data_IF_852659215547
#
_entry.id   IF_852659215547
#
_cell.length_a   1.000
_cell.length_b   1.000
_cell.length_c   1.000
_cell.angle_alpha   90.00
_cell.angle_beta   90.00
_cell.angle_gamma   90.00
#
_symmetry.space_group_name_H-M   'P 1'
#
loop_
_entity.id
_entity.type
_entity.pdbx_description
1 polymer ?
#
# COMPACT_ATOMS: atom_id res chain seq x y z
N UNK A 1 -14.44 0.35 -27.34
CA UNK A 1 -14.18 0.02 -26.26
C UNK A 1 -14.49 -0.47 -25.92
N UNK A 2 -15.59 -1.16 -26.54
CA UNK A 2 -16.70 -2.17 -25.64
C UNK A 2 -16.82 -3.35 -25.06
N UNK A 3 -15.34 -4.15 -25.66
CA UNK A 3 -15.06 -5.38 -25.67
C UNK A 3 -14.27 -5.52 -24.84
N UNK A 4 -13.49 -4.95 -23.89
CA UNK A 4 -12.40 -5.13 -22.72
C UNK A 4 -13.27 -5.97 -21.85
N UNK A 5 -12.30 -7.25 -21.67
CA UNK A 5 -12.87 -8.13 -20.42
C UNK A 5 -11.36 -8.09 -19.71
N UNK A 6 -11.40 -7.37 -18.43
CA UNK A 6 -10.19 -6.75 -17.56
C UNK A 6 -10.45 -7.80 -16.07
N UNK A 7 -9.10 -8.50 -16.15
CA UNK A 7 -8.82 -9.35 -15.04
C UNK A 7 -7.93 -8.74 -13.59
N UNK A 8 -8.37 -8.26 -13.08
CA UNK A 8 -7.58 -7.42 -11.83
C UNK A 8 -6.60 -8.61 -11.31
N UNK A 9 -5.77 -8.50 -10.68
CA UNK A 9 -4.69 -9.52 -10.20
C UNK A 9 -3.76 -8.58 -9.11
N UNK A 10 -3.98 -8.99 -7.88
CA UNK A 10 -3.39 -8.72 -6.53
C UNK A 10 -1.90 -9.40 -6.46
N UNK A 11 -0.94 -8.25 -7.66
CA UNK A 11 0.20 -8.47 -7.90
C UNK A 11 1.67 -9.02 -6.84
N UNK A 12 1.12 -8.60 -5.61
CA UNK A 12 1.81 -8.90 -4.13
C UNK A 12 1.55 -10.97 -4.35
N UNK A 13 0.65 -11.40 -4.76
CA UNK A 13 -0.42 -12.45 -4.56
C UNK A 13 0.40 -13.83 -6.13
N UNK A 14 1.23 -12.77 -6.76
CA UNK A 14 1.70 -13.60 -7.64
C UNK A 14 2.60 -14.24 -7.39
N UNK A 15 3.37 -14.31 -6.38
CA UNK A 15 4.78 -15.05 -5.63
C UNK A 15 5.87 -14.13 -6.69
N UNK A 16 7.12 -15.03 -6.92
CA UNK A 16 8.25 -14.94 -7.36
C UNK A 16 7.97 -14.37 -9.34
N UNK A 17 8.64 -13.20 -9.42
CA UNK A 17 8.55 -13.38 -11.06
C UNK A 17 8.34 -14.34 -12.49
N UNK A 18 9.54 -15.12 -11.86
CA UNK A 18 9.48 -16.22 -12.85
C UNK A 18 8.07 -17.75 -12.83
N UNK A 19 7.31 -17.08 -11.97
CA UNK A 19 5.59 -17.79 -11.70
C UNK A 19 4.63 -17.30 -12.71
N UNK A 20 4.94 -15.75 -13.21
CA UNK A 20 4.41 -14.65 -13.16
C UNK A 20 3.43 -15.26 -14.49
N UNK A 21 4.49 -15.56 -15.72
CA UNK A 21 4.07 -16.07 -16.77
C UNK A 21 3.19 -17.30 -16.64
N UNK A 22 3.06 -18.05 -15.99
CA UNK A 22 2.23 -19.20 -16.04
C UNK A 22 1.16 -18.52 -14.75
N UNK A 23 0.93 -18.29 -14.23
CA UNK A 23 -0.09 -17.83 -13.16
C UNK A 23 -1.01 -16.83 -14.24
N UNK A 24 -0.31 -15.74 -15.57
CA UNK A 24 -1.02 -14.87 -15.70
C UNK A 24 -1.80 -15.37 -16.81
N UNK A 25 -1.55 -16.72 -17.42
CA UNK A 25 -1.89 -17.23 -18.49
C UNK A 25 -3.62 -17.95 -18.14
N UNK A 26 -3.42 -17.88 -16.81
CA UNK A 26 -5.19 -18.29 -16.68
C UNK A 26 -6.26 -16.90 -17.05
N UNK A 27 -5.83 -16.27 -17.15
CA UNK A 27 -6.81 -14.56 -17.90
C UNK A 27 -6.94 -14.88 -19.23
N UNK A 28 -5.62 -15.35 -20.02
CA UNK A 28 -5.98 -16.18 -21.26
C UNK A 28 -6.51 -17.16 -21.56
N UNK A 29 -6.45 -17.68 -21.01
CA UNK A 29 -6.96 -19.57 -21.33
C UNK A 29 -8.65 -19.44 -21.07
N UNK A 30 -9.06 -18.46 -19.91
CA UNK A 30 -10.00 -17.90 -19.83
C UNK A 30 -11.05 -16.69 -20.26
N UNK A 31 -10.61 -16.18 -21.67
CA UNK A 31 -10.40 -15.42 -22.72
C UNK A 31 -10.66 -14.11 -22.53
N UNK A 32 -9.73 -13.06 -21.29
CA UNK A 32 -9.78 -12.15 -20.94
C UNK A 32 -8.65 -11.57 -21.70
N UNK A 33 -8.75 -10.58 -21.80
CA UNK A 33 -8.00 -9.65 -23.03
C UNK A 33 -7.57 -8.27 -22.44
N UNK A 34 -7.64 -8.26 -21.09
CA UNK A 34 -6.95 -7.21 -20.36
C UNK A 34 -6.80 -7.62 -19.14
N UNK A 35 -5.50 -7.65 -18.41
CA UNK A 35 -4.95 -7.90 -17.19
C UNK A 35 -4.61 -6.30 -16.33
N UNK A 36 -5.20 -5.85 -15.47
CA UNK A 36 -4.78 -4.77 -14.44
C UNK A 36 -4.38 -5.86 -13.43
N UNK A 37 -2.88 -4.79 -13.18
CA UNK A 37 -2.13 -5.72 -11.93
C UNK A 37 -2.63 -4.30 -10.75
N UNK A 38 -2.56 -4.84 -9.44
CA UNK A 38 -2.11 -3.87 -8.68
C UNK A 38 -1.11 -3.41 -8.40
N UNK A 39 -0.43 -2.37 -7.52
CA UNK A 39 1.14 -1.59 -8.04
C UNK A 39 2.40 -2.52 -7.58
N UNK A 40 3.27 -2.92 -8.44
CA UNK A 40 3.85 -3.92 -8.51
C UNK A 40 5.79 -3.12 -7.91
N UNK A 41 5.70 -1.94 -7.35
CA UNK A 41 6.92 -1.53 -6.69
C UNK A 41 6.95 -1.92 -5.77
N UNK A 42 7.88 -1.83 -4.60
CA UNK A 42 8.61 -1.97 -3.58
C UNK A 42 7.45 -1.06 -2.26
N UNK A 43 6.86 -1.85 -1.09
CA UNK A 43 5.67 -1.71 -0.70
C UNK A 43 6.26 -1.37 0.81
N UNK A 44 5.32 -0.53 1.82
CA UNK A 44 5.71 0.10 2.41
C UNK A 44 5.75 -0.69 3.82
N UNK A 45 5.49 -0.04 5.09
CA UNK A 45 5.75 -0.81 6.55
C UNK A 45 4.36 -2.10 6.84
N UNK A 46 2.90 -1.58 6.26
CA UNK A 46 1.64 -2.02 6.11
C UNK A 46 1.52 -3.18 5.12
N UNK A 47 2.31 -3.35 3.98
CA UNK A 47 2.33 -4.33 3.25
C UNK A 47 1.22 -4.13 2.24
N UNK A 48 0.88 -3.43 2.35
CA UNK A 48 -0.42 -2.54 1.22
C UNK A 48 0.08 -2.68 -0.12
N UNK A 49 -0.58 -3.04 -1.07
CA UNK A 49 -0.31 -2.57 -2.23
C UNK A 49 -0.61 -0.82 -2.92
N UNK A 50 -1.14 -0.40 -2.36
CA UNK A 50 -1.13 1.06 -2.40
C UNK A 50 -0.39 1.73 -1.18
N UNK A 51 0.46 1.35 -0.55
CA UNK A 51 1.36 2.04 0.11
C UNK A 51 2.59 1.82 -0.90
N UNK A 52 3.32 2.51 -1.40
CA UNK A 52 4.29 2.32 -2.17
C UNK A 52 5.34 2.78 -1.75
N UNK A 53 6.56 2.41 -1.05
CA UNK A 53 7.85 2.59 -0.60
C UNK A 53 8.46 3.55 -1.48
N UNK A 54 9.07 2.52 -2.24
CA UNK A 54 9.90 3.36 -3.61
C UNK A 54 9.12 3.18 -4.92
N UNK A 55 8.49 3.82 -5.62
CA UNK A 55 7.45 4.36 -6.48
C UNK A 55 8.63 3.67 -7.79
N UNK A 56 9.93 3.85 -7.77
CA UNK A 56 11.11 3.65 -8.73
C UNK A 56 11.92 2.36 -8.77
N UNK A 57 11.20 1.54 -7.85
CA UNK A 57 11.80 0.08 -7.22
C UNK A 57 10.54 -1.12 -7.50
N UNK A 58 10.95 -1.99 -7.93
CA UNK A 58 10.36 -3.12 -7.98
C UNK A 58 9.89 -3.98 -6.57
N UNK A 59 8.70 -4.70 -6.02
CA UNK A 59 8.77 -5.33 -4.97
C UNK A 59 9.72 -6.41 -4.90
N UNK A 60 10.90 -5.81 -3.89
CA UNK A 60 11.59 -7.15 -3.86
C UNK A 60 11.31 -8.48 -3.26
N UNK A 61 10.06 -8.57 -3.50
CA UNK A 61 9.09 -10.24 -3.00
C UNK A 61 9.55 -10.81 -4.19
N UNK A 62 9.18 -9.77 -5.53
CA UNK A 62 9.34 -10.72 -6.63
C UNK A 62 10.83 -11.57 -7.41
N UNK A 63 11.70 -11.18 -6.37
CA UNK A 63 13.18 -11.44 -6.76
C UNK A 63 13.03 -13.25 -6.81
N UNK A 64 14.07 -13.62 -7.52
CA UNK A 64 14.45 -15.13 -8.05
C UNK A 64 15.69 -15.57 -7.75
N UNK A 65 15.59 -16.20 -6.99
CA UNK A 65 16.96 -17.25 -6.48
C UNK A 65 18.27 -16.15 -6.48
N UNK A 66 17.44 -15.12 -5.59
CA UNK A 66 18.72 -14.20 -5.03
C UNK A 66 18.75 -13.13 -6.36
N UNK A 67 18.43 -13.47 -7.22
CA UNK A 67 18.48 -11.57 -8.23
C UNK A 67 16.88 -11.45 -8.22
N UNK A 68 17.38 -9.92 -8.13
CA UNK A 68 15.60 -8.79 -8.09
C UNK A 68 15.38 -8.55 -9.73
N UNK A 69 14.39 -8.86 -10.06
CA UNK A 69 13.23 -8.73 -11.11
C UNK A 69 13.88 -7.20 -11.17
N UNK A 70 14.34 -7.04 -12.76
CA UNK A 70 14.33 -5.52 -13.22
C UNK A 70 13.19 -5.16 -14.17
N UNK A 71 12.77 -3.63 -14.39
CA UNK A 71 11.31 -3.51 -14.99
C UNK A 71 11.76 -3.47 -16.43
N UNK A 72 12.89 -4.23 -17.22
CA UNK A 72 12.94 -4.85 -18.27
C UNK A 72 12.73 -6.40 -18.36
N UNK A 73 12.61 -6.91 -17.08
CA UNK A 73 12.26 -8.30 -17.15
C UNK A 73 10.75 -8.30 -16.97
N UNK A 74 10.03 -7.13 -16.69
CA UNK A 74 8.20 -7.32 -16.57
C UNK A 74 8.22 -6.93 -17.73
N UNK A 75 8.76 -5.75 -18.62
CA UNK A 75 8.34 -5.46 -19.73
C UNK A 75 8.43 -6.37 -21.14
N UNK A 76 9.53 -7.61 -20.82
CA UNK A 76 9.30 -8.32 -21.64
C UNK A 76 8.79 -9.39 -21.32
N UNK A 77 7.83 -9.65 -20.53
CA UNK A 77 6.89 -10.39 -20.32
C UNK A 77 5.25 -9.92 -20.43
N UNK A 78 5.10 -8.14 -20.04
CA UNK A 78 4.18 -7.87 -20.75
C UNK A 78 3.96 -7.67 -22.39
N UNK A 79 5.17 -7.07 -22.99
CA UNK A 79 5.58 -7.30 -24.26
C UNK A 79 5.26 -8.93 -24.81
N UNK A 80 5.49 -9.48 -24.37
CA UNK A 80 4.96 -11.32 -25.28
C UNK A 80 3.59 -11.53 -24.64
N UNK A 81 2.95 -11.29 -23.46
CA UNK A 81 1.63 -11.11 -23.37
C UNK A 81 1.15 -10.61 -24.55
N UNK A 82 1.15 -9.31 -24.92
CA UNK A 82 0.26 -8.50 -25.88
C UNK A 82 1.00 -9.33 -27.04
N UNK A 83 1.87 -9.54 -27.77
CA UNK A 83 2.20 -9.94 -28.48
C UNK A 83 1.48 -11.74 -29.40
N UNK A 84 1.76 -12.14 -28.56
CA UNK A 84 1.66 -13.79 -28.25
C UNK A 84 0.07 -14.05 -27.81
N UNK A 85 -0.26 -13.23 -26.97
CA UNK A 85 -1.47 -13.79 -26.15
C UNK A 85 -2.85 -12.92 -26.89
N UNK A 86 -2.34 -11.66 -27.27
CA UNK A 86 -3.49 -10.16 -27.45
C UNK A 86 -4.11 -9.86 -26.02
N UNK A 87 -3.57 -9.89 -24.96
CA UNK A 87 -3.40 -9.56 -23.49
C UNK A 87 -2.86 -8.03 -23.42
N UNK A 88 -3.44 -6.94 -23.50
CA UNK A 88 -3.18 -5.90 -22.69
C UNK A 88 -2.74 -5.82 -21.56
N UNK A 89 -1.87 -5.12 -20.56
CA UNK A 89 -1.92 -5.23 -19.44
C UNK A 89 -1.74 -3.39 -19.10
N UNK A 90 -2.28 -3.37 -17.79
CA UNK A 90 -2.28 -2.36 -16.99
C UNK A 90 -1.86 -2.07 -15.44
N UNK A 91 -1.47 -0.65 -15.34
CA UNK A 91 -1.35 -1.16 -13.51
C UNK A 91 -1.85 -0.10 -13.02
N UNK A 92 -2.46 0.07 -11.83
CA UNK A 92 -2.55 1.31 -10.63
C UNK A 92 -1.75 2.44 -10.75
N UNK A 93 -1.94 3.66 -11.29
CA UNK A 93 -0.72 4.58 -10.41
C UNK A 93 -1.52 5.39 -9.41
N UNK A 94 -0.21 5.60 -8.35
CA UNK A 94 -0.61 6.23 -6.63
C UNK A 94 -0.48 7.08 -6.92
N UNK A 95 -0.77 8.87 -7.19
CA UNK A 95 -0.41 10.24 -7.24
C UNK A 95 -0.50 10.83 -5.81
N UNK A 96 -1.67 10.61 -5.05
CA UNK A 96 -2.20 11.35 -3.91
C UNK A 96 -1.71 10.56 -2.53
N UNK A 97 -0.34 9.93 -2.23
CA UNK A 97 -0.34 9.23 -1.58
C UNK A 97 1.45 8.26 -1.92
N UNK A 98 2.33 8.32 -0.87
CA UNK A 98 3.67 7.50 -0.28
C UNK A 98 3.76 6.59 0.61
N UNK A 99 4.09 5.62 0.97
CA UNK A 99 4.30 4.86 1.92
C UNK A 99 4.88 6.01 2.94
N UNK A 100 4.77 5.83 4.14
CA UNK A 100 5.12 6.79 5.19
C UNK A 100 6.62 6.56 5.82
N UNK A 101 6.96 5.20 5.51
CA UNK A 101 8.66 4.63 5.36
C UNK A 101 9.29 5.43 4.17
N UNK A 102 8.79 5.75 3.23
CA UNK A 102 9.69 6.14 1.83
C UNK A 102 11.17 7.22 2.30
N UNK A 103 12.08 6.69 1.97
CA UNK A 103 13.48 7.33 2.36
C UNK A 103 13.60 8.64 1.77
N UNK A 104 13.02 8.67 0.80
CA UNK A 104 12.88 10.12 -0.16
C UNK A 104 12.08 11.42 0.86
N UNK A 105 11.42 11.09 1.72
CA UNK A 105 10.32 12.11 2.56
C UNK A 105 11.24 12.73 3.80
N UNK A 106 12.08 11.88 4.09
CA UNK A 106 13.30 12.21 4.57
C UNK A 106 14.08 13.52 4.04
N UNK A 107 14.75 13.27 2.85
CA UNK A 107 15.31 13.99 1.98
C UNK A 107 14.61 15.43 1.92
N UNK A 108 12.72 15.24 1.28
CA UNK A 108 11.83 16.31 0.49
C UNK A 108 11.09 16.31 1.80
N UNK A 109 10.90 16.58 3.06
CA UNK A 109 9.55 16.86 3.52
C UNK A 109 8.72 17.59 3.30
N UNK A 110 8.89 18.49 1.90
CA UNK A 110 7.83 19.52 1.95
C UNK A 110 7.19 18.96 1.00
N UNK A 111 7.55 17.82 0.74
CA UNK A 111 6.03 17.10 -0.54
C UNK A 111 5.11 16.57 0.47
N UNK A 112 4.68 16.36 1.55
CA UNK A 112 3.61 16.14 2.69
C UNK A 112 3.20 17.96 3.02
N UNK A 113 2.07 17.32 3.52
CA UNK A 113 1.72 18.15 4.67
C UNK A 113 2.26 18.72 5.82
N UNK A 114 2.76 19.51 6.30
CA UNK A 114 3.58 19.39 7.27
C UNK A 114 3.29 20.57 7.89
N UNK A 115 4.08 21.22 9.47
CA UNK A 115 3.82 22.35 10.16
C UNK A 115 4.16 23.98 9.78
N UNK A 116 5.37 23.59 8.53
CA UNK A 116 5.96 24.60 7.95
C UNK A 116 5.30 24.92 6.46
N UNK A 117 5.39 24.30 5.88
CA UNK A 117 4.17 24.30 5.01
C UNK A 117 2.49 24.86 4.63
N UNK A 118 1.89 23.96 5.59
CA UNK A 118 0.77 23.54 5.85
C UNK A 118 0.00 24.12 7.76
N UNK A 119 1.30 25.62 7.87
CA UNK A 119 0.55 25.92 9.61
C UNK A 119 -0.81 26.19 10.21
N UNK A 120 -1.49 26.05 8.79
CA UNK A 120 -3.21 25.51 9.40
C UNK A 120 -3.81 24.45 10.03
N UNK A 121 -2.73 23.71 9.81
CA UNK A 121 -2.89 22.52 10.46
C UNK A 121 -2.22 21.98 12.02
N UNK A 122 -1.22 23.08 12.36
CA UNK A 122 -0.84 23.05 13.59
C UNK A 122 -1.75 22.67 15.02
N UNK A 123 -2.95 23.50 14.95
CA UNK A 123 -3.83 22.76 15.62
C UNK A 123 -4.06 21.38 15.91
N UNK A 124 -4.43 20.94 14.56
CA UNK A 124 -5.02 19.50 14.56
C UNK A 124 -3.65 18.42 15.01
N UNK A 125 -2.36 18.86 14.65
CA UNK A 125 -1.19 18.00 14.76
C UNK A 125 -1.38 18.00 16.21
N UNK A 126 -1.61 18.79 17.26
CA UNK A 126 -1.23 19.11 18.46
C UNK A 126 -2.63 18.26 18.75
N UNK A 127 -3.80 18.06 18.49
CA UNK A 127 -4.96 17.81 18.82
C UNK A 127 -4.52 15.80 18.86
N UNK A 128 -4.04 15.49 18.18
CA UNK A 128 -3.18 14.53 17.22
C UNK A 128 -2.58 13.57 18.30
N UNK A 129 -0.96 14.24 18.84
CA UNK A 129 -0.31 14.31 19.66
C UNK A 129 -0.94 14.04 20.87
N UNK A 130 -1.95 15.31 21.56
CA UNK A 130 -2.72 15.07 22.77
C UNK A 130 -2.96 13.62 22.67
N UNK A 131 -3.98 13.23 21.71
CA UNK A 131 -4.70 11.82 21.82
C UNK A 131 -4.08 10.81 21.83
N UNK A 132 -2.76 10.78 21.03
CA UNK A 132 -1.74 9.61 21.30
C UNK A 132 -1.02 9.50 22.33
N UNK A 133 -0.67 10.85 23.36
CA UNK A 133 -0.06 10.22 24.60
C UNK A 133 -1.00 9.96 25.36
N UNK A 134 -2.64 10.88 25.39
CA UNK A 134 -3.79 10.36 26.31
C UNK A 134 -3.98 9.28 26.00
N UNK A 135 -4.09 7.97 24.96
CA UNK A 135 -3.76 6.57 24.75
C UNK A 135 -2.94 5.66 25.39
N UNK A 136 -2.09 6.59 25.14
CA UNK A 136 -0.69 5.89 26.05
C UNK A 136 -0.77 5.36 27.78
N UNK A 137 -1.44 6.46 28.29
CA UNK A 137 -1.49 6.45 29.88
C UNK A 137 -2.92 6.18 30.02
N UNK A 138 -4.16 5.78 28.93
CA UNK A 138 -4.70 4.81 28.81
C UNK A 138 -4.58 3.57 29.22
N UNK A 139 -3.26 3.33 28.48
CA UNK A 139 -3.26 1.83 28.51
C UNK A 139 -2.25 1.27 29.39
N UNK A 140 -1.78 2.38 30.42
CA UNK A 140 -0.74 2.62 31.41
C UNK A 140 -1.62 2.56 32.82
N UNK A 141 -3.29 2.64 32.30
CA UNK A 141 -4.29 2.56 33.64
C UNK A 141 -3.88 4.18 34.55
N UNK A 142 -3.19 4.90 33.92
CA UNK A 142 -2.94 6.22 34.46
C UNK A 142 -4.99 7.07 34.76
N UNK A 143 -5.37 6.34 33.99
CA UNK A 143 -6.73 7.05 33.58
C UNK A 143 -8.36 6.44 34.69
N UNK A 144 -7.85 5.55 34.57
CA UNK A 144 -8.64 3.89 35.54
C UNK A 144 -9.64 5.09 37.32
N UNK A 145 -8.73 5.41 37.50
CA UNK A 145 -9.51 7.17 38.82
C UNK A 145 -10.38 7.66 37.79
N UNK A 146 -10.78 7.98 36.94
CA UNK A 146 -11.57 8.79 36.32
C UNK A 146 -12.93 7.71 35.34
N UNK A 147 -12.97 6.18 35.26
CA UNK A 147 -13.74 5.82 34.75
C UNK A 147 -12.71 5.04 33.48
N UNK A 148 -11.96 5.14 33.09
CA UNK A 148 -11.15 5.07 31.93
C UNK A 148 -10.09 4.09 31.76
N UNK A 149 -10.49 2.94 31.83
CA UNK A 149 -9.66 1.45 31.64
C UNK A 149 -9.20 1.44 30.84
N UNK A 150 -8.08 0.48 31.02
CA UNK A 150 -7.23 0.25 29.64
C UNK A 150 -7.55 -1.11 28.98
N UNK A 151 -8.76 -1.11 28.72
CA UNK A 151 -9.77 -2.67 28.19
C UNK A 151 -11.48 -2.28 29.05
N UNK A 152 -11.68 -2.25 27.50
CA UNK A 152 -13.22 -1.80 27.23
C UNK A 152 -13.84 -3.78 27.12
N UNK A 153 -14.68 -3.71 27.90
CA UNK A 153 -15.47 -5.18 27.87
C UNK A 153 -16.75 -5.16 27.42
N UNK A 154 -17.46 -3.83 27.75
CA UNK A 154 -18.89 -3.72 27.57
C UNK A 154 -19.14 -2.39 27.05
N UNK A 155 -20.38 -1.37 26.66
CA UNK A 155 -20.60 -0.35 26.44
C UNK A 155 -20.88 0.60 27.30
N UNK A 156 -20.58 0.34 28.81
CA UNK A 156 -20.88 1.30 29.83
C UNK A 156 -19.97 1.36 30.09
N UNK A 157 -18.90 0.89 29.56
CA UNK A 157 -16.85 1.48 29.71
C UNK A 157 -16.92 2.49 28.66
N UNK A 158 -17.53 2.73 28.28
CA UNK A 158 -17.82 4.03 26.53
C UNK A 158 -17.64 5.11 27.44
N UNK A 159 -18.88 5.16 28.16
CA UNK A 159 -19.40 6.46 28.95
C UNK A 159 -18.88 6.57 29.91
N UNK A 160 -18.26 7.66 30.33
CA UNK A 160 -17.23 8.40 31.00
C UNK A 160 -18.79 9.23 32.16
N UNK A 161 -18.98 8.44 33.38
CA UNK A 161 -19.77 9.63 33.80
C UNK A 161 -19.24 11.07 34.67
N UNK A 162 -19.70 12.07 33.47
CA UNK A 162 -18.94 13.37 34.36
C UNK A 162 -19.83 14.09 35.11
#
# INVERSE_FOLDING_TARGET
MDCLQCQSVLAKCLGPFHEWEGRLYVAKATEYNLIHLTPIQALGTSNSSYSIKDQLQLNPMFANHGRQSTFEDVERLMRKMNQEWKVLCMTDLVYNHSADNSPWLMEHPECGYNLENSPHLKPAFLLDRILSHFSMEVVEGKWTHRGIPPVIKDEGTLTVSC
#
